data_IF_960224216504
#
_entry.id   IF_960224216504
#
_cell.length_a   1.000
_cell.length_b   1.000
_cell.length_c   1.000
_cell.angle_alpha   90.00
_cell.angle_beta   90.00
_cell.angle_gamma   90.00
#
_symmetry.space_group_name_H-M   'P 1'
#
loop_
_entity.id
_entity.type
_entity.pdbx_description
1 polymer ?
#
# COMPACT_ATOMS: atom_id res chain seq x y z
N UNK A 1 -2.87 0.49 -22.11
CA UNK A 1 -1.91 1.33 -21.78
C UNK A 1 -2.38 1.42 -20.17
N UNK A 2 -2.00 1.84 -19.33
CA UNK A 2 -2.76 1.59 -17.69
C UNK A 2 -2.80 3.30 -17.77
N UNK A 3 -3.80 3.38 -17.06
CA UNK A 3 -4.44 5.27 -16.77
C UNK A 3 -4.39 5.34 -15.71
N UNK A 4 -5.11 4.36 -14.73
CA UNK A 4 -5.03 4.32 -13.17
C UNK A 4 -4.61 3.71 -12.26
N UNK A 5 -3.59 3.92 -11.64
CA UNK A 5 -2.52 3.12 -10.95
C UNK A 5 -2.74 3.15 -9.24
N UNK A 6 -3.46 2.30 -8.67
CA UNK A 6 -3.32 2.36 -7.13
C UNK A 6 -2.56 1.43 -6.65
N UNK A 7 -1.90 2.25 -5.85
CA UNK A 7 -0.75 2.01 -4.89
C UNK A 7 -1.00 1.84 -3.19
N UNK A 8 -1.03 0.48 -2.53
CA UNK A 8 -0.90 0.21 -1.55
C UNK A 8 0.20 0.33 -0.74
N UNK A 9 0.35 1.44 0.01
CA UNK A 9 1.81 1.58 0.81
C UNK A 9 1.56 1.75 2.32
N UNK A 10 2.66 1.08 3.19
CA UNK A 10 2.82 0.78 4.62
C UNK A 10 3.52 1.54 4.98
N UNK A 11 4.48 1.95 4.52
CA UNK A 11 5.56 2.64 4.58
C UNK A 11 6.97 1.63 4.93
N UNK A 12 6.39 0.52 4.43
CA UNK A 12 7.82 -0.43 4.32
C UNK A 12 8.90 0.05 3.24
N UNK A 13 10.52 -0.04 2.96
CA UNK A 13 11.09 -0.29 1.64
C UNK A 13 10.59 -0.40 1.01
N UNK A 14 10.15 -2.07 0.65
CA UNK A 14 9.67 -2.16 -0.55
C UNK A 14 8.16 -2.11 -0.94
N UNK A 15 7.34 -1.12 -0.28
CA UNK A 15 5.86 -0.73 -0.58
C UNK A 15 6.54 0.67 -0.85
N UNK A 16 7.22 1.15 -0.76
CA UNK A 16 8.14 2.69 -1.21
C UNK A 16 8.50 2.55 -2.32
N UNK A 17 9.32 1.41 -2.57
CA UNK A 17 9.87 0.59 -3.79
C UNK A 17 8.63 0.44 -5.51
N UNK A 18 7.51 -0.35 -4.76
CA UNK A 18 6.54 -0.44 -5.46
C UNK A 18 6.01 1.26 -5.40
N UNK A 19 5.69 2.03 -4.85
CA UNK A 19 5.56 3.48 -5.38
C UNK A 19 6.37 3.61 -6.09
N UNK A 20 7.50 4.10 -5.97
CA UNK A 20 8.73 4.28 -7.27
C UNK A 20 8.08 3.58 -8.62
N UNK A 21 8.05 2.34 -8.44
CA UNK A 21 7.94 1.74 -10.31
C UNK A 21 6.51 1.92 -10.37
N UNK A 22 5.53 2.37 -9.96
CA UNK A 22 4.03 3.29 -10.34
C UNK A 22 4.68 4.38 -10.89
N UNK A 23 5.54 5.57 -10.21
CA UNK A 23 5.67 6.63 -10.65
C UNK A 23 6.82 6.58 -11.95
N UNK A 24 7.83 5.19 -12.34
CA UNK A 24 8.02 5.10 -13.60
C UNK A 24 7.25 4.75 -14.67
N UNK A 25 6.12 4.00 -14.37
CA UNK A 25 4.88 3.63 -15.21
C UNK A 25 4.36 5.10 -15.88
N UNK A 26 3.87 5.37 -14.80
CA UNK A 26 3.21 6.87 -14.80
C UNK A 26 3.68 8.08 -15.76
N UNK A 27 5.30 8.20 -15.48
CA UNK A 27 5.74 8.90 -16.56
C UNK A 27 5.76 8.61 -17.96
N UNK A 28 5.57 7.31 -17.88
CA UNK A 28 6.28 7.05 -19.70
C UNK A 28 4.51 6.78 -19.97
N UNK A 29 3.07 6.83 -19.44
CA UNK A 29 2.32 6.56 -19.82
C UNK A 29 0.97 7.90 -19.56
N UNK A 30 1.69 8.59 -18.85
CA UNK A 30 0.74 10.00 -18.41
C UNK A 30 -0.16 9.17 -17.25
N UNK A 31 -0.22 8.12 -16.85
CA UNK A 31 -1.11 7.62 -15.87
C UNK A 31 -1.32 8.47 -14.43
N UNK A 32 -2.53 8.31 -13.76
CA UNK A 32 -2.91 9.23 -12.57
C UNK A 32 -2.43 7.91 -11.81
N UNK A 33 -1.59 8.00 -10.51
CA UNK A 33 -1.58 7.42 -9.53
C UNK A 33 -2.40 7.81 -8.25
N UNK A 34 -2.97 6.82 -7.15
CA UNK A 34 -3.39 6.96 -6.25
C UNK A 34 -2.34 5.90 -4.83
N UNK A 35 -1.30 6.42 -4.55
CA UNK A 35 -1.00 6.30 -2.83
C UNK A 35 -2.25 6.02 -2.07
N UNK A 36 -2.43 4.54 -1.54
CA UNK A 36 -3.06 3.98 -0.33
C UNK A 36 -2.40 3.47 0.81
N UNK A 37 -2.63 4.46 1.46
CA UNK A 37 -2.71 3.70 3.21
C UNK A 37 -3.77 3.25 4.02
N UNK A 38 -3.88 2.22 4.55
CA UNK A 38 -5.15 1.18 5.07
C UNK A 38 -4.69 1.00 6.74
N UNK A 39 -5.38 2.03 7.26
CA UNK A 39 -5.51 2.13 8.64
C UNK A 39 -7.14 0.39 9.01
N UNK A 40 -5.83 -0.07 9.68
CA UNK A 40 -6.55 -1.52 10.37
C UNK A 40 -6.66 -1.04 11.73
N UNK A 41 -8.17 -1.39 12.36
CA UNK A 41 -8.69 -1.23 13.48
C UNK A 41 -8.75 -2.40 14.11
N UNK A 42 -8.89 -3.45 13.52
CA UNK A 42 -9.60 -4.47 13.76
C UNK A 42 -9.35 -4.95 15.04
N UNK A 43 -9.66 -5.61 16.12
CA UNK A 43 -8.62 -6.28 16.94
C UNK A 43 -8.02 -7.23 17.22
N UNK A 44 -7.13 -7.32 17.20
CA UNK A 44 -5.74 -7.75 17.01
C UNK A 44 -6.13 -9.31 17.99
N UNK A 45 -6.93 -10.47 17.81
CA UNK A 45 -7.48 -11.24 18.85
C UNK A 45 -8.20 -10.78 19.73
N UNK A 46 -8.95 -11.50 20.44
CA UNK A 46 -10.16 -11.81 21.68
C UNK A 46 -9.32 -11.04 22.69
N UNK A 47 -8.32 -10.57 23.22
CA UNK A 47 -7.33 -9.57 24.03
C UNK A 47 -8.22 -8.40 23.49
N UNK A 48 -8.74 -8.14 24.86
CA UNK A 48 -9.74 -6.78 25.20
C UNK A 48 -8.61 -5.78 25.63
N UNK A 49 -7.81 -5.56 25.37
CA UNK A 49 -6.35 -4.83 25.64
C UNK A 49 -6.20 -4.14 24.55
N UNK A 50 -6.19 -4.49 23.11
CA UNK A 50 -6.12 -3.75 22.03
C UNK A 50 -7.39 -2.55 21.94
N UNK A 51 -8.60 -2.27 22.44
CA UNK A 51 -9.67 -1.64 22.65
C UNK A 51 -9.24 -0.68 24.15
N UNK A 52 -7.63 -0.82 24.67
CA UNK A 52 -7.69 -0.17 25.69
C UNK A 52 -6.43 0.83 25.42
N UNK A 53 -6.17 0.76 24.10
CA UNK A 53 -5.00 2.14 23.51
C UNK A 53 -5.66 3.56 23.39
N UNK A 54 -5.65 4.32 23.78
CA UNK A 54 -6.09 5.89 23.54
C UNK A 54 -5.18 6.28 22.51
N UNK A 55 -5.74 7.42 21.82
CA UNK A 55 -4.76 7.53 20.73
C UNK A 55 -4.11 6.58 19.60
N UNK A 56 -4.15 5.01 19.98
CA UNK A 56 -3.80 4.35 18.76
C UNK A 56 -3.96 4.70 17.49
N UNK A 57 -5.41 4.78 17.60
CA UNK A 57 -6.10 5.33 15.83
C UNK A 57 -5.38 6.50 15.80
N UNK A 58 -5.49 7.54 16.25
CA UNK A 58 -5.28 8.83 16.06
C UNK A 58 -3.72 8.56 15.52
N UNK A 59 -2.58 8.03 16.39
CA UNK A 59 -1.17 8.01 15.73
C UNK A 59 -1.43 7.03 14.58
N UNK A 60 -2.06 6.34 13.98
CA UNK A 60 -2.32 5.56 13.24
C UNK A 60 -2.45 6.20 11.75
N UNK A 61 -3.55 7.36 12.22
CA UNK A 61 -3.86 8.37 10.99
C UNK A 61 -3.10 9.24 10.52
N UNK A 62 -2.07 9.45 11.95
CA UNK A 62 -1.29 10.28 11.73
C UNK A 62 0.14 9.91 11.32
N UNK A 63 0.45 8.60 11.58
CA UNK A 63 1.37 7.60 10.63
C UNK A 63 1.12 7.68 8.69
N UNK A 64 -0.22 7.33 8.54
CA UNK A 64 -1.16 7.72 7.14
C UNK A 64 -0.90 8.85 6.22
N UNK A 65 -1.33 10.09 7.15
CA UNK A 65 -0.90 11.47 6.49
C UNK A 65 0.66 11.55 6.61
N UNK A 66 1.53 11.15 7.59
CA UNK A 66 2.84 11.47 7.13
C UNK A 66 3.83 10.52 5.88
N UNK A 67 3.07 9.33 5.59
CA UNK A 67 2.96 8.65 4.22
C UNK A 67 2.80 9.21 2.73
N UNK A 68 1.18 9.64 3.07
CA UNK A 68 0.61 10.28 2.02
C UNK A 68 1.40 11.94 1.90
N UNK A 69 1.78 12.27 2.54
CA UNK A 69 2.69 13.31 1.94
C UNK A 69 4.23 12.66 1.33
N UNK A 70 4.99 11.99 1.83
CA UNK A 70 6.27 11.48 1.43
C UNK A 70 5.91 11.41 0.10
N UNK A 71 4.66 10.77 -0.23
CA UNK A 71 3.94 9.70 -1.81
C UNK A 71 3.82 11.04 -2.38
N UNK A 72 3.40 12.08 -1.93
CA UNK A 72 2.96 13.50 -2.63
C UNK A 72 4.17 14.11 -2.78
N UNK A 73 5.32 13.93 -2.61
CA UNK A 73 6.80 14.47 -2.46
C UNK A 73 7.37 13.92 -3.47
N UNK A 74 7.20 12.24 -3.25
CA UNK A 74 7.91 11.69 -4.52
C UNK A 74 7.41 12.11 -6.02
N UNK A 75 5.86 11.75 -6.10
CA UNK A 75 5.09 12.16 -7.10
C UNK A 75 4.79 13.66 -8.18
N UNK A 76 5.71 14.49 -6.97
CA UNK A 76 5.65 16.17 -7.69
C UNK A 76 7.00 16.21 -8.17
N UNK A 77 8.09 15.49 -7.71
CA UNK A 77 9.48 15.77 -7.93
C UNK A 77 9.93 14.96 -8.99
N UNK A 78 9.00 13.79 -9.59
CA UNK A 78 8.65 13.31 -10.76
C UNK A 78 7.63 13.58 -11.66
N UNK A 79 7.21 14.90 -11.47
CA UNK A 79 6.05 15.86 -11.90
C UNK A 79 4.81 14.53 -12.65
N UNK A 80 4.44 13.64 -11.79
CA UNK A 80 3.58 12.44 -12.00
C UNK A 80 2.13 13.06 -11.32
N UNK A 81 1.06 12.62 -11.73
CA UNK A 81 -0.45 13.38 -11.00
C UNK A 81 -0.58 12.07 -10.48
N UNK A 82 -1.49 12.94 -9.07
CA UNK A 82 -2.08 11.44 -8.13
C UNK A 82 -2.68 12.42 -7.20
N UNK A 83 -3.09 11.88 -6.33
CA UNK A 83 -3.58 12.24 -4.72
C UNK A 83 -3.80 11.13 -3.80
N UNK A 84 -2.83 11.16 -2.81
CA UNK A 84 -2.72 10.20 -1.72
C UNK A 84 -4.27 9.94 -0.86
N UNK A 85 -4.60 8.50 -0.69
CA UNK A 85 -5.68 8.38 0.13
C UNK A 85 -5.46 7.47 1.52
N UNK A 86 -5.67 8.15 2.93
CA UNK A 86 -5.60 7.46 3.80
C UNK A 86 -7.44 7.06 4.09
N UNK A 87 -7.45 5.51 4.28
CA UNK A 87 -8.83 5.14 4.69
C UNK A 87 -8.73 4.12 5.77
N UNK A 88 -9.79 3.92 6.71
CA UNK A 88 -9.92 2.60 7.33
C UNK A 88 -10.60 1.81 6.84
N UNK A 89 -10.57 0.65 7.45
CA UNK A 89 -11.29 -0.82 7.24
C UNK A 89 -12.68 -0.41 7.97
N UNK A 90 -13.86 -0.13 7.23
CA UNK A 90 -15.22 0.35 7.47
C UNK A 90 -16.16 -0.68 8.02
N UNK A 91 -16.03 -1.85 7.22
CA UNK A 91 -16.84 -2.83 7.15
C UNK A 91 -16.73 -4.23 8.62
N UNK A 92 -17.35 -4.88 8.84
CA UNK A 92 -17.35 -5.82 9.92
C UNK A 92 -16.74 -6.69 9.46
N UNK A 93 -15.88 -6.84 9.64
CA UNK A 93 -15.31 -8.74 8.48
C UNK A 93 -14.39 -8.69 7.33
N UNK A 94 -14.56 -6.79 7.15
CA UNK A 94 -12.96 -6.40 5.81
C UNK A 94 -11.72 -6.76 6.35
N UNK A 95 -10.97 -6.99 5.83
CA UNK A 95 -9.73 -7.24 5.98
C UNK A 95 -9.01 -6.41 4.97
N UNK A 96 -7.41 -6.04 4.89
CA UNK A 96 -6.86 -4.86 4.54
C UNK A 96 -6.90 -5.46 3.23
N UNK A 97 -6.63 -6.45 2.33
CA UNK A 97 -6.47 -7.04 1.03
C UNK A 97 -8.30 -6.79 0.32
N UNK A 98 -9.60 -7.33 1.20
CA UNK A 98 -11.06 -6.37 0.98
C UNK A 98 -11.07 -5.23 0.84
N UNK A 99 -10.43 -4.16 1.60
CA UNK A 99 -10.31 -2.80 1.90
C UNK A 99 -9.32 -2.35 0.45
N UNK A 100 -8.24 -3.12 0.07
CA UNK A 100 -7.31 -2.41 -0.83
C UNK A 100 -8.40 -2.42 -2.30
N UNK A 101 -9.17 -3.55 -2.34
CA UNK A 101 -10.25 -3.88 -3.78
C UNK A 101 -11.33 -2.96 -3.51
N UNK A 102 -12.09 -2.67 -2.54
CA UNK A 102 -12.49 -1.30 -2.57
C UNK A 102 -12.16 -0.10 -2.89
N UNK A 103 -11.11 0.32 -3.00
CA UNK A 103 -10.68 1.63 -2.80
C UNK A 103 -10.07 1.40 -4.54
N UNK A 104 -9.75 -0.17 -5.28
CA UNK A 104 -9.18 -0.03 -6.27
C UNK A 104 -10.69 0.20 -7.60
N UNK A 105 -11.72 -0.21 -6.66
CA UNK A 105 -13.02 -0.12 -7.17
C UNK A 105 -13.92 1.25 -7.46
N UNK A 106 -13.19 1.61 -6.24
CA UNK A 106 -13.58 3.34 -6.71
C UNK A 106 -13.02 4.18 -7.10
N UNK A 107 -11.74 4.21 -7.42
CA UNK A 107 -10.88 4.77 -8.17
C UNK A 107 -10.57 3.99 -9.67
N UNK A 108 -11.61 2.99 -9.84
CA UNK A 108 -11.41 2.60 -10.99
C UNK A 108 -9.94 2.13 -11.45
N UNK A 109 -9.38 1.68 -10.88
CA UNK A 109 -7.93 1.25 -10.92
C UNK A 109 -8.02 0.30 -12.35
N UNK A 110 -7.09 0.58 -13.18
CA UNK A 110 -6.76 -0.66 -13.99
C UNK A 110 -5.86 -1.02 -14.30
N UNK A 111 -4.67 -0.80 -12.72
CA UNK A 111 -3.56 -1.36 -12.34
C UNK A 111 -3.26 -1.40 -10.58
N UNK A 112 -2.81 -2.50 -10.12
CA UNK A 112 -2.57 -2.01 -8.54
C UNK A 112 -1.04 -2.52 -8.51
N UNK A 113 -0.11 -1.79 -8.34
CA UNK A 113 1.25 -1.86 -8.21
C UNK A 113 1.36 -2.49 -6.13
N UNK A 114 1.95 -3.27 -5.69
CA UNK A 114 2.15 -3.51 -4.58
C UNK A 114 3.19 -4.12 -4.60
N UNK A 115 3.86 -3.71 -3.19
CA UNK A 115 5.57 -4.54 -2.39
C UNK A 115 4.78 -5.88 -2.14
N UNK A 116 5.36 -6.85 -2.14
CA UNK A 116 5.84 -8.69 -2.20
C UNK A 116 5.66 -8.70 -0.59
N UNK A 117 6.11 -7.93 0.64
CA UNK A 117 6.33 -7.43 1.42
C UNK A 117 5.78 -6.56 2.44
N UNK A 118 5.73 -6.53 3.40
CA UNK A 118 5.42 -5.28 4.14
C UNK A 118 6.07 -5.36 5.91
N UNK A 119 6.04 -4.13 6.66
CA UNK A 119 6.58 -3.82 7.67
C UNK A 119 7.34 -4.78 9.03
N UNK A 120 6.54 -6.41 8.51
CA UNK A 120 6.53 -7.51 8.87
C UNK A 120 7.44 -8.96 8.11
N UNK A 121 7.81 -8.25 7.35
CA UNK A 121 8.73 -9.13 6.11
C UNK A 121 9.67 -9.08 6.00
N UNK A 122 10.65 -10.42 6.89
CA UNK A 122 11.95 -11.13 6.76
C UNK A 122 12.22 -11.78 5.84
N UNK A 123 13.76 -11.76 4.92
CA UNK A 123 14.19 -12.42 3.82
C UNK A 123 13.52 -13.74 3.34
N UNK A 124 13.22 -14.07 2.56
CA UNK A 124 13.17 -15.08 1.21
C UNK A 124 11.52 -15.86 1.28
N UNK A 125 11.38 -15.38 0.36
CA UNK A 125 10.54 -15.73 -0.48
C UNK A 125 8.88 -16.20 -0.76
N UNK A 126 8.63 -15.75 0.89
CA UNK A 126 6.98 -15.79 0.75
C UNK A 126 6.02 -14.09 0.74
N UNK A 127 5.12 -14.05 -0.56
CA UNK A 127 4.30 -13.40 -0.39
C UNK A 127 3.58 -12.72 0.84
N UNK A 128 3.65 -11.18 1.22
CA UNK A 128 2.96 -11.07 2.18
C UNK A 128 1.46 -11.29 2.00
N UNK A 129 0.75 -11.34 3.51
CA UNK A 129 -0.66 -11.65 3.42
C UNK A 129 -1.67 -10.78 2.99
N UNK A 130 -1.29 -9.76 2.78
CA UNK A 130 -2.15 -8.12 1.86
C UNK A 130 -1.78 -8.21 0.86
N UNK A 131 -0.54 -8.88 0.16
CA UNK A 131 -0.58 -9.18 -1.43
C UNK A 131 -0.70 -10.09 -1.74
N UNK A 132 -1.14 -11.36 -1.27
CA UNK A 132 -1.19 -12.28 -1.50
C UNK A 132 -2.83 -12.62 -1.35
N UNK A 133 -3.71 -11.83 -0.12
CA UNK A 133 -4.73 -12.07 -0.33
C UNK A 133 -5.49 -10.79 -1.33
N UNK A 134 -4.55 -9.87 -1.52
CA UNK A 134 -5.81 -9.05 -2.80
C UNK A 134 -5.06 -9.39 -3.80
N UNK A 135 -3.73 -10.17 -4.77
CA UNK A 135 -3.59 -11.18 -5.74
C UNK A 135 -5.41 -12.17 -5.77
N UNK A 136 -5.59 -12.47 -4.90
CA UNK A 136 -6.26 -13.66 -5.11
C UNK A 136 -7.73 -12.79 -5.77
N UNK A 137 -8.39 -11.11 -4.60
CA UNK A 137 -9.33 -10.52 -4.97
C UNK A 137 -9.25 -9.83 -6.21
N UNK A 138 -8.28 -9.19 -6.62
CA UNK A 138 -7.85 -7.94 -7.86
C UNK A 138 -8.83 -8.60 -8.90
N UNK A 139 -9.39 -7.65 -9.29
CA UNK A 139 -10.28 -7.16 -10.56
C UNK A 139 -9.21 -6.65 -11.71
N UNK A 140 -8.23 -6.40 -11.60
CA UNK A 140 -7.46 -5.76 -12.22
C UNK A 140 -5.96 -5.83 -12.27
N UNK A 141 -5.10 -5.86 -13.37
CA UNK A 141 -3.47 -6.82 -13.26
C UNK A 141 -2.71 -5.81 -12.29
N UNK A 142 -1.89 -6.91 -11.68
CA UNK A 142 -1.37 -6.25 -10.38
C UNK A 142 -0.14 -6.72 -10.74
N UNK A 143 0.49 -5.64 -10.16
CA UNK A 143 1.88 -5.77 -10.51
C UNK A 143 2.83 -5.97 -8.96
N UNK A 144 3.35 -7.00 -8.59
CA UNK A 144 3.79 -7.50 -7.61
C UNK A 144 5.74 -6.61 -7.74
N UNK A 145 5.87 -6.21 -6.15
CA UNK A 145 7.60 -5.55 -6.87
C UNK A 145 8.36 -5.85 -5.59
N UNK A 146 8.92 -7.25 -6.27
CA UNK A 146 10.30 -7.21 -4.93
C UNK A 146 10.42 -6.51 -4.22
N UNK A 147 11.57 -6.82 -2.55
CA UNK A 147 12.34 -6.00 -1.78
C UNK A 147 13.55 -5.85 -2.83
N UNK A 148 13.70 -4.33 -3.22
CA UNK A 148 15.57 -4.56 -3.48
C UNK A 148 16.69 -5.39 -2.34
N UNK A 149 16.89 -5.91 -2.98
CA UNK A 149 18.23 -7.05 -1.97
C UNK A 149 19.09 -5.91 -1.78
N UNK A 150 19.37 -5.76 -0.38
CA UNK A 150 20.58 -5.13 0.01
C UNK A 150 21.54 -6.04 -0.13
N UNK A 151 22.53 -5.36 -0.51
CA UNK A 151 23.71 -5.93 -0.91
C UNK A 151 24.32 -6.37 0.60
N UNK A 152 24.75 -7.60 0.22
CA UNK A 152 25.31 -7.71 1.58
C UNK A 152 26.53 -7.76 0.65
N UNK A 153 27.64 -7.23 1.86
CA UNK A 153 29.09 -7.33 1.55
C UNK A 153 29.54 -9.00 1.33
N UNK A 154 29.76 -9.33 -0.12
CA UNK A 154 30.23 -10.81 -0.31
C UNK A 154 31.34 -11.08 0.93
N UNK A 155 30.81 -12.25 1.07
CA UNK A 155 31.82 -13.02 2.50
C UNK A 155 32.99 -12.80 2.22
#
# INVERSE_FOLDING_TARGET
MYNRILVPIDGSPTSLHALDEAIRIASASAAQIQPLFVVDMQPVSYDATSAFYPGLRDALLEEGRRLAATATERMTQAGVKGTPRVCEVEYLGDDIPQRIRHCADDFRADLVVMGTHGRRGLRRIVLGSVAEGFARLSRCPVLLVPGRETEEPNP
#
